data_IF_308652237210
#
_entry.id   IF_308652237210
#
_cell.length_a   1.000
_cell.length_b   1.000
_cell.length_c   1.000
_cell.angle_alpha   90.00
_cell.angle_beta   90.00
_cell.angle_gamma   90.00
#
_symmetry.space_group_name_H-M   'P 1'
#
loop_
_entity.id
_entity.type
_entity.pdbx_description
1 polymer ?
#
# COMPACT_ATOMS: atom_id res chain seq x y z
N UNK A 1 -2.31 -13.70 13.59
CA UNK A 1 -0.92 -13.10 13.27
C UNK A 1 -1.24 -11.53 13.30
N UNK A 2 -0.33 -10.87 13.76
CA UNK A 2 -0.79 -9.60 14.86
C UNK A 2 -0.22 -8.91 13.23
N UNK A 3 -1.14 -7.57 12.14
CA UNK A 3 -1.05 -6.74 11.39
C UNK A 3 -1.98 -5.77 11.63
N UNK A 4 -1.06 -4.74 10.98
CA UNK A 4 -1.24 -3.39 10.88
C UNK A 4 -1.30 -2.30 9.90
N UNK A 5 -1.79 -1.29 9.59
CA UNK A 5 -1.90 -0.26 8.53
C UNK A 5 -1.82 0.78 9.80
N UNK A 6 -1.48 1.70 9.54
CA UNK A 6 -1.30 2.90 10.45
C UNK A 6 -1.14 3.86 8.81
N UNK A 7 -2.38 5.10 8.94
CA UNK A 7 -2.21 6.43 8.42
C UNK A 7 -2.23 7.48 8.78
N UNK A 8 -1.63 8.07 8.09
CA UNK A 8 -1.44 9.64 8.72
C UNK A 8 -0.39 10.61 7.77
N UNK A 9 -0.32 12.08 8.27
CA UNK A 9 0.40 12.58 7.20
C UNK A 9 1.64 12.31 8.14
N UNK A 10 3.03 12.49 7.36
CA UNK A 10 4.44 12.54 7.68
C UNK A 10 5.22 13.44 7.41
N UNK A 11 5.17 14.09 9.02
CA UNK A 11 6.19 15.31 9.03
C UNK A 11 7.86 15.03 7.86
N UNK A 12 8.46 15.48 7.44
CA UNK A 12 9.62 15.45 6.39
C UNK A 12 11.10 14.91 7.22
N UNK A 13 11.03 15.30 8.42
CA UNK A 13 12.03 15.26 9.44
C UNK A 13 11.64 13.59 10.00
N UNK A 14 10.54 13.20 9.98
CA UNK A 14 10.38 11.76 10.34
C UNK A 14 10.79 10.45 9.87
N UNK A 15 11.62 10.16 10.30
CA UNK A 15 11.93 8.76 9.43
C UNK A 15 10.92 7.68 10.13
N UNK A 16 10.56 6.78 9.01
CA UNK A 16 9.72 5.78 8.76
C UNK A 16 10.54 4.48 9.72
N UNK A 17 10.34 3.99 9.68
CA UNK A 17 10.61 1.87 10.20
C UNK A 17 10.73 1.15 9.27
N UNK A 18 11.97 0.09 9.04
CA UNK A 18 11.55 -0.94 8.27
C UNK A 18 12.59 -0.69 6.87
N UNK A 19 11.20 -1.82 5.71
CA UNK A 19 11.80 -1.17 4.48
C UNK A 19 10.88 0.14 3.80
N UNK A 20 11.50 0.78 3.60
CA UNK A 20 11.00 2.16 2.73
C UNK A 20 10.76 1.90 1.20
N UNK A 21 9.07 2.14 0.92
CA UNK A 21 9.02 1.88 -0.54
C UNK A 21 9.55 3.51 -1.35
N UNK A 22 11.00 4.10 -2.45
CA UNK A 22 10.88 5.20 -2.47
C UNK A 22 9.86 5.65 -3.91
N UNK A 23 9.00 4.46 -4.49
CA UNK A 23 8.61 4.41 -5.52
C UNK A 23 6.89 4.14 -5.18
N UNK A 24 6.32 4.57 -3.77
CA UNK A 24 4.99 4.38 -3.43
C UNK A 24 3.68 5.21 -4.06
N UNK A 25 2.61 4.71 -4.50
CA UNK A 25 2.10 5.89 -5.41
C UNK A 25 0.70 5.91 -4.83
N UNK A 26 -0.37 6.27 -4.25
CA UNK A 26 -2.16 6.51 -3.72
C UNK A 26 -2.55 6.51 -5.44
N UNK A 27 -3.72 5.29 -5.31
CA UNK A 27 -4.42 5.72 -6.37
C UNK A 27 -5.41 6.94 -6.70
N UNK A 28 -5.14 7.66 -5.78
CA UNK A 28 -6.16 9.21 -5.38
C UNK A 28 -5.15 10.17 -5.06
N UNK A 29 -4.98 11.63 -5.36
CA UNK A 29 -4.75 12.88 -4.34
C UNK A 29 -5.92 12.95 -3.65
N UNK A 30 -6.83 12.81 -3.73
CA UNK A 30 -8.06 12.76 -2.77
C UNK A 30 -8.08 11.85 -1.34
N UNK A 31 -7.67 12.29 -0.54
CA UNK A 31 -7.68 11.58 0.84
C UNK A 31 -8.60 10.31 0.80
N UNK A 32 -9.86 10.56 0.76
CA UNK A 32 -11.11 9.87 0.80
C UNK A 32 -11.19 8.37 -0.42
N UNK A 33 -10.53 9.02 -1.15
CA UNK A 33 -10.86 7.82 -2.44
C UNK A 33 -9.20 6.70 -2.24
N UNK A 34 -8.38 7.79 -1.92
CA UNK A 34 -7.23 6.61 -1.35
C UNK A 34 -7.04 5.79 -0.19
N UNK A 35 -8.00 6.17 1.12
CA UNK A 35 -8.21 5.71 1.69
C UNK A 35 -9.49 4.66 1.03
N UNK A 36 -10.01 4.47 -0.13
CA UNK A 36 -11.06 3.55 -0.12
C UNK A 36 -9.92 2.24 -0.54
N UNK A 37 -8.72 2.81 -1.63
CA UNK A 37 -8.25 1.79 -2.17
C UNK A 37 -6.93 1.41 -1.46
N UNK A 38 -6.73 1.83 -0.19
CA UNK A 38 -5.97 1.07 0.88
C UNK A 38 -6.64 0.39 1.63
N UNK A 39 -7.98 0.58 2.41
CA UNK A 39 -8.92 -0.66 2.13
C UNK A 39 -9.61 -2.02 1.75
N UNK A 40 -9.00 -1.59 0.32
CA UNK A 40 -9.91 -2.29 -0.60
C UNK A 40 -8.89 -3.54 -1.57
N UNK A 41 -7.94 -2.68 -1.34
CA UNK A 41 -6.92 -3.19 -2.73
C UNK A 41 -7.60 -3.13 -4.12
N UNK A 42 -8.08 -2.42 -4.26
CA UNK A 42 -8.71 -1.90 -5.53
C UNK A 42 -9.18 -0.62 -5.94
N UNK A 43 -8.87 0.11 -7.13
CA UNK A 43 -9.05 1.27 -7.99
C UNK A 43 -10.39 1.80 -7.40
N UNK A 44 -10.31 3.23 -6.95
CA UNK A 44 -11.73 3.83 -6.24
C UNK A 44 -12.84 3.83 -6.67
N UNK A 45 -12.42 4.19 -8.65
CA UNK A 45 -13.09 4.33 -10.13
C UNK A 45 -14.31 2.60 -10.21
N UNK A 46 -13.84 2.08 -9.65
CA UNK A 46 -14.48 0.90 -9.62
C UNK A 46 -15.37 0.50 -8.42
N UNK A 47 -15.73 1.40 -7.28
CA UNK A 47 -16.64 1.54 -6.48
C UNK A 47 -16.65 0.33 -5.16
N UNK A 48 -15.11 -0.33 -4.93
CA UNK A 48 -15.44 -1.43 -4.50
C UNK A 48 -15.90 -1.20 -2.78
N UNK A 49 -16.58 -2.41 -2.48
CA UNK A 49 -17.49 -1.91 -1.30
C UNK A 49 -16.94 -3.39 -0.29
N UNK A 50 -15.91 -4.21 -0.59
CA UNK A 50 -15.42 -4.86 0.30
C UNK A 50 -13.87 -4.84 0.97
N UNK A 51 -13.74 -4.62 2.05
CA UNK A 51 -12.98 -4.24 3.06
C UNK A 51 -11.70 -5.52 2.75
N UNK A 52 -10.55 -5.86 3.07
CA UNK A 52 -9.47 -6.98 3.58
C UNK A 52 -9.89 -7.17 4.94
N UNK A 53 -9.87 -5.87 5.58
CA UNK A 53 -10.08 -6.39 7.34
C UNK A 53 -11.56 -6.69 7.52
N UNK A 54 -12.77 -6.77 6.49
CA UNK A 54 -14.07 -7.90 6.39
C UNK A 54 -14.14 -9.41 6.51
N UNK A 55 -12.35 -9.59 6.15
CA UNK A 55 -11.69 -10.94 6.18
C UNK A 55 -11.29 -11.50 6.89
N UNK A 56 -10.97 -10.41 7.92
CA UNK A 56 -9.59 -11.19 8.78
C UNK A 56 -9.95 -10.53 10.41
N UNK A 57 -10.77 -11.62 10.99
CA UNK A 57 -10.89 -11.65 12.44
C UNK A 57 -11.41 -10.16 12.93
N UNK A 58 -10.54 -9.81 14.23
CA UNK A 58 -11.16 -8.61 15.10
C UNK A 58 -11.00 -7.81 14.27
N UNK A 59 -11.06 -6.69 14.19
CA UNK A 59 -10.24 -4.86 14.15
C UNK A 59 -10.30 -4.26 15.09
N UNK A 60 -8.92 -3.91 14.88
CA UNK A 60 -9.23 -2.50 16.18
C UNK A 60 -8.65 -1.21 15.39
N UNK A 61 -8.33 -0.28 16.52
CA UNK A 61 -8.24 1.09 16.32
C UNK A 61 -7.21 1.44 17.01
N UNK A 62 -6.10 0.91 17.40
CA UNK A 62 -4.93 1.04 18.41
C UNK A 62 -4.63 -0.09 18.22
N UNK A 63 -3.28 -0.28 18.70
CA UNK A 63 -2.18 -1.86 19.23
C UNK A 63 -2.46 -2.70 20.52
N UNK A 64 -4.08 -2.99 20.59
CA UNK A 64 -4.67 -3.42 21.63
C UNK A 64 -4.79 -5.21 21.06
N UNK A 65 -5.11 -6.09 21.70
CA UNK A 65 -4.74 -7.21 21.33
C UNK A 65 -5.91 -7.88 20.10
N UNK A 66 -5.76 -7.46 18.90
CA UNK A 66 -6.44 -8.02 17.64
C UNK A 66 -5.36 -8.71 16.62
N UNK A 67 -6.57 -8.94 15.72
CA UNK A 67 -5.65 -9.56 14.35
C UNK A 67 -5.62 -8.69 13.39
N UNK A 68 -6.24 -7.36 13.37
CA UNK A 68 -5.88 -6.52 12.62
C UNK A 68 -5.98 -5.01 13.23
N UNK A 69 -4.93 -4.44 12.69
CA UNK A 69 -5.26 -2.95 13.55
C UNK A 69 -5.09 -1.53 12.12
N UNK A 70 -6.57 -1.01 12.06
CA UNK A 70 -6.43 0.14 11.19
C UNK A 70 -6.45 1.02 12.14
N UNK A 71 -5.12 2.16 11.83
CA UNK A 71 -4.77 3.19 12.58
C UNK A 71 -4.93 4.69 11.72
N UNK A 72 -5.74 5.17 11.72
CA UNK A 72 -5.66 6.18 11.65
C UNK A 72 -5.58 7.67 12.37
N UNK A 73 -4.90 8.28 11.90
CA UNK A 73 -4.18 9.67 13.02
C UNK A 73 -3.97 11.26 11.96
N UNK A 74 -4.63 11.75 12.35
CA UNK A 74 -4.03 13.49 11.96
C UNK A 74 -2.55 13.09 10.94
N UNK A 75 -1.31 12.77 12.00
CA UNK A 75 -0.21 12.73 11.48
C UNK A 75 0.66 11.32 12.55
N UNK A 76 1.65 10.84 11.46
CA UNK A 76 2.14 9.85 12.56
C UNK A 76 3.44 10.12 13.00
N UNK A 77 3.26 9.91 14.42
CA UNK A 77 4.11 10.39 15.46
C UNK A 77 5.52 9.71 15.79
N UNK A 78 6.59 10.20 16.56
CA UNK A 78 7.39 9.14 17.02
C UNK A 78 6.72 7.72 18.17
N UNK A 79 6.22 8.60 19.08
CA UNK A 79 5.36 7.51 20.35
C UNK A 79 4.28 6.46 19.06
N UNK A 80 3.83 6.80 18.35
CA UNK A 80 3.27 5.68 17.30
C UNK A 80 4.29 4.21 16.57
N UNK A 81 5.39 5.12 16.39
CA UNK A 81 6.80 4.11 15.75
C UNK A 81 7.08 3.22 16.97
N UNK A 82 6.88 3.66 18.32
CA UNK A 82 7.48 3.21 19.10
C UNK A 82 6.24 2.03 19.77
N UNK A 83 5.25 2.32 19.61
CA UNK A 83 3.80 1.27 19.92
C UNK A 83 4.00 0.17 19.03
N UNK A 84 4.20 0.37 17.75
CA UNK A 84 4.55 -0.43 16.52
C UNK A 84 5.47 -1.42 16.52
N UNK A 85 6.57 -0.86 17.23
CA UNK A 85 7.57 -1.80 17.69
C UNK A 85 7.80 -2.52 18.74
N UNK A 86 6.74 -1.65 19.56
CA UNK A 86 6.66 -2.83 20.96
C UNK A 86 5.54 -3.75 20.51
N UNK A 87 4.40 -3.73 19.82
CA UNK A 87 3.68 -4.51 19.16
C UNK A 87 4.18 -5.94 18.62
N UNK A 88 5.33 -5.85 17.93
CA UNK A 88 5.63 -6.70 17.33
C UNK A 88 4.58 -6.84 15.87
N UNK A 89 3.80 -5.98 15.53
CA UNK A 89 3.30 -6.48 14.52
C UNK A 89 3.98 -6.25 13.29
N UNK A 90 2.85 -6.94 12.27
CA UNK A 90 3.69 -6.17 10.60
C UNK A 90 2.96 -5.35 10.36
N UNK A 91 4.22 -4.50 10.20
CA UNK A 91 3.07 -2.60 10.30
C UNK A 91 3.16 -1.84 8.73
N UNK A 92 2.20 -2.16 7.80
CA UNK A 92 3.00 -0.94 7.04
C UNK A 92 2.31 0.60 7.92
N UNK A 93 3.13 1.76 7.24
CA UNK A 93 2.81 3.52 7.76
C UNK A 93 2.63 3.95 6.74
N UNK A 94 1.65 4.45 5.79
CA UNK A 94 1.13 5.40 4.69
C UNK A 94 0.38 6.14 5.04
N UNK A 95 1.65 7.42 4.15
CA UNK A 95 1.10 8.63 4.39
C UNK A 95 0.07 9.35 3.25
N UNK A 96 -0.86 10.12 4.20
CA UNK A 96 -1.59 10.85 2.68
C UNK A 96 -0.83 11.33 2.12
N UNK A 97 -1.89 11.26 1.02
CA UNK A 97 -1.55 11.67 -0.71
C UNK A 97 -1.16 13.62 -0.51
N UNK A 98 -0.46 13.57 -0.96
CA UNK A 98 -0.08 15.37 -1.28
C UNK A 98 -1.32 15.66 -2.07
N UNK A 99 -1.69 17.19 -2.63
CA UNK A 99 -2.32 17.77 -3.60
C UNK A 99 -2.16 17.72 -4.37
N UNK A 100 -1.81 17.44 -5.79
CA UNK A 100 -0.93 17.34 -7.13
C UNK A 100 -0.63 16.29 -7.50
N UNK A 101 -0.11 15.64 -6.84
CA UNK A 101 1.16 14.28 -6.39
C UNK A 101 0.49 13.07 -5.67
N UNK A 102 0.34 11.95 -6.82
CA UNK A 102 -0.12 10.91 -6.09
C UNK A 102 0.94 9.98 -5.36
N UNK A 103 2.36 10.19 -5.39
CA UNK A 103 3.30 9.80 -4.44
C UNK A 103 2.71 9.82 -3.00
N UNK A 104 3.36 8.66 -2.66
CA UNK A 104 2.60 8.49 -0.69
C UNK A 104 4.36 8.54 -0.02
N UNK A 105 4.56 8.56 1.00
CA UNK A 105 5.70 8.12 2.23
C UNK A 105 5.12 6.81 2.21
N UNK A 106 5.78 5.54 2.00
CA UNK A 106 5.24 4.23 2.69
C UNK A 106 6.50 3.45 2.79
N UNK A 107 6.37 2.76 3.84
CA UNK A 107 7.11 2.12 4.37
C UNK A 107 6.38 0.60 5.34
N UNK A 108 7.55 -0.57 5.51
CA UNK A 108 6.78 -1.36 6.04
C UNK A 108 7.73 -2.25 7.02
N UNK A 109 7.39 -2.11 8.17
CA UNK A 109 8.56 -2.17 9.55
C UNK A 109 7.11 -4.06 9.90
N UNK A 110 8.08 -4.80 9.67
CA UNK A 110 8.14 -6.70 9.71
C UNK A 110 9.44 -7.16 10.71
N UNK A 111 9.04 -7.48 11.91
CA UNK A 111 10.10 -8.03 12.55
C UNK A 111 10.65 -9.77 12.06
N UNK A 112 11.82 -9.76 11.99
CA UNK A 112 12.24 -10.83 11.38
C UNK A 112 12.36 -10.98 9.83
N UNK A 113 11.52 -9.89 8.88
CA UNK A 113 11.56 -9.89 7.65
C UNK A 113 12.39 -8.60 7.27
N UNK A 114 11.86 -7.37 7.63
CA UNK A 114 12.48 -6.00 7.19
C UNK A 114 13.88 -5.91 8.01
N UNK A 115 14.13 -6.64 8.93
CA UNK A 115 15.48 -6.51 9.69
C UNK A 115 16.88 -7.21 9.37
N UNK A 116 16.72 -8.19 7.95
CA UNK A 116 17.23 -9.02 7.89
C UNK A 116 18.00 -8.82 6.44
N UNK A 117 18.99 -9.00 6.01
CA UNK A 117 19.78 -9.24 4.67
C UNK A 117 18.69 -9.29 3.85
N UNK A 118 18.02 -8.04 3.31
CA UNK A 118 16.95 -7.68 2.62
C UNK A 118 17.53 -7.69 1.08
N UNK A 119 17.21 -7.79 -0.16
CA UNK A 119 17.97 -7.72 -1.36
C UNK A 119 17.11 -6.51 -1.89
N UNK A 120 17.72 -4.96 -0.99
CA UNK A 120 17.05 -4.00 -0.97
C UNK A 120 18.61 -3.17 -1.10
N UNK A 121 18.16 -1.78 -1.75
CA UNK A 121 19.33 -0.76 -1.59
C UNK A 121 19.20 0.12 -0.10
N UNK A 122 20.58 0.19 0.42
CA UNK A 122 20.70 1.08 1.67
C UNK A 122 21.21 2.18 1.62
N UNK A 123 20.02 3.27 1.50
CA UNK A 123 20.16 4.94 1.26
C UNK A 123 20.21 5.67 2.57
N UNK A 124 20.96 6.06 3.06
CA UNK A 124 21.86 7.30 4.20
C UNK A 124 21.26 6.15 5.53
N UNK A 125 21.49 5.00 5.93
CA UNK A 125 21.36 3.87 6.52
C UNK A 125 19.74 3.39 6.77
N UNK A 126 18.99 3.74 5.88
CA UNK A 126 17.51 3.10 5.44
C UNK A 126 17.53 2.43 4.42
N UNK A 127 17.00 1.06 4.61
CA UNK A 127 16.52 0.27 3.52
C UNK A 127 15.64 0.32 3.16
N UNK A 128 15.76 0.58 1.51
CA UNK A 128 14.72 1.19 0.63
C UNK A 128 14.66 0.16 -0.70
N UNK A 129 13.25 -0.18 -0.82
CA UNK A 129 12.81 -0.64 -2.51
C UNK A 129 12.72 0.30 -3.32
N UNK A 130 12.77 0.12 -4.56
CA UNK A 130 13.05 1.22 -5.54
C UNK A 130 11.98 0.40 -6.61
N UNK A 131 11.43 -0.38 -6.45
CA UNK A 131 10.28 -1.11 -7.27
C UNK A 131 9.27 -0.26 -7.21
N UNK A 132 7.94 -0.13 -8.25
CA UNK A 132 6.57 0.92 -8.67
C UNK A 132 6.26 0.19 -7.69
N UNK A 133 5.27 0.63 -6.71
CA UNK A 133 4.28 -0.02 -5.58
C UNK A 133 3.16 1.03 -5.22
N UNK A 134 1.82 0.25 -5.12
CA UNK A 134 0.76 1.26 -5.31
C UNK A 134 0.35 1.40 -3.52
N UNK A 135 -1.04 1.39 -2.71
CA UNK A 135 -1.36 1.71 -1.52
C UNK A 135 -2.18 0.57 -1.92
N UNK A 136 -2.81 0.12 -3.19
CA UNK A 136 -3.56 -0.59 -3.35
C UNK A 136 -3.39 -2.13 -2.92
N UNK A 137 -1.53 -2.38 -2.99
CA UNK A 137 -0.78 -3.37 -2.31
C UNK A 137 -1.37 -3.70 -1.36
N UNK A 138 -1.37 -2.71 -0.59
CA UNK A 138 -1.12 -3.28 1.15
C UNK A 138 -2.82 -4.23 1.22
N UNK A 139 -3.23 -4.11 0.69
CA UNK A 139 -4.86 -4.82 1.37
C UNK A 139 -4.59 -6.42 0.47
N UNK A 140 -3.96 -6.43 -0.46
CA UNK A 140 -3.44 -8.06 -0.92
C UNK A 140 -2.57 -8.70 -0.34
N UNK A 141 -1.08 -7.95 0.23
CA UNK A 141 -0.19 -8.15 1.10
C UNK A 141 -0.67 -8.64 2.45
N UNK A 142 -1.38 -7.61 3.05
CA UNK A 142 -1.66 -8.24 4.18
C UNK A 142 -2.76 -9.82 4.47
N UNK A 143 -3.65 -10.05 3.44
CA UNK A 143 -4.24 -10.83 3.33
C UNK A 143 -3.66 -12.14 2.77
N UNK A 144 -2.74 -11.92 1.98
CA UNK A 144 -1.75 -12.91 2.02
C UNK A 144 -0.74 -13.07 3.14
N UNK A 145 -0.27 -12.26 3.90
CA UNK A 145 0.62 -12.91 4.63
C UNK A 145 -0.05 -13.35 5.67
N UNK A 146 -1.62 -12.94 6.15
CA UNK A 146 -2.44 -13.31 7.18
C UNK A 146 -2.96 -15.21 6.34
N UNK A 147 -2.57 -15.62 5.69
CA UNK A 147 -2.49 -16.87 4.88
C UNK A 147 -3.94 -17.05 3.81
N UNK A 148 -4.60 -15.82 3.42
CA UNK A 148 -5.52 -15.92 2.59
C UNK A 148 -5.53 -15.71 1.55
N UNK A 149 -5.86 -16.49 -0.05
CA UNK A 149 -6.09 -16.46 -1.53
C UNK A 149 -5.90 -15.00 -1.52
N UNK A 150 -5.09 -15.20 -2.47
CA UNK A 150 -5.15 -13.21 -3.15
C UNK A 150 -4.97 -13.58 -4.93
N UNK A 151 -5.20 -14.43 -5.46
CA UNK A 151 -4.89 -14.91 -6.85
C UNK A 151 -5.98 -14.03 -7.34
N UNK A 152 -5.79 -13.69 -8.63
CA UNK A 152 -6.60 -13.23 -9.23
C UNK A 152 -8.38 -13.73 -9.93
N UNK A 153 -8.76 -15.29 -8.78
CA UNK A 153 -9.79 -15.67 -9.06
C UNK A 153 -10.63 -15.93 -7.45
N UNK A 154 -9.82 -15.39 -6.46
CA UNK A 154 -10.00 -16.15 -5.38
C UNK A 154 -11.27 -14.78 -5.01
N UNK A 155 -12.10 -15.44 -3.56
CA UNK A 155 -13.49 -14.59 -3.91
C UNK A 155 -12.81 -13.09 -2.92
N UNK A 156 -12.23 -12.68 -2.92
CA UNK A 156 -11.64 -11.59 -2.67
C UNK A 156 -10.54 -11.08 -4.20
N UNK A 157 -11.03 -10.48 -4.95
CA UNK A 157 -10.28 -10.29 -6.19
C UNK A 157 -9.67 -8.74 -5.69
N UNK A 158 -8.36 -8.40 -6.09
CA UNK A 158 -7.43 -7.07 -5.65
C UNK A 158 -7.02 -6.51 -6.92
N UNK A 159 -6.91 -5.63 -7.19
CA UNK A 159 -6.04 -4.29 -8.63
C UNK A 159 -5.09 -4.02 -8.34
N UNK A 160 -4.72 -4.14 -6.93
CA UNK A 160 -3.12 -4.34 -6.02
C UNK A 160 -2.47 -5.64 -6.54
N UNK A 161 -1.45 -5.75 -6.24
CA UNK A 161 -0.35 -6.91 -5.97
C UNK A 161 -0.26 -7.49 -4.49
N UNK A 162 0.35 -8.54 -4.11
CA UNK A 162 0.92 -9.19 -2.78
C UNK A 162 2.39 -8.51 -3.36
N UNK A 163 2.89 -8.24 -2.30
CA UNK A 163 4.31 -7.26 -2.41
C UNK A 163 5.48 -7.91 -1.80
N UNK A 164 4.69 -9.89 -0.86
CA UNK A 164 5.58 -10.46 -0.27
C UNK A 164 6.56 -10.91 -1.07
N UNK A 165 6.37 -10.88 -2.09
CA UNK A 165 7.77 -11.62 -3.13
C UNK A 165 8.61 -10.32 -3.59
N UNK A 166 8.29 -9.04 -3.50
CA UNK A 166 9.04 -7.71 -3.59
C UNK A 166 10.42 -7.73 -2.56
N UNK A 167 9.57 -7.94 -1.28
CA UNK A 167 9.93 -7.46 0.35
C UNK A 167 10.99 -8.16 0.38
N UNK A 168 10.57 -9.75 0.43
CA UNK A 168 11.41 -10.80 0.51
C UNK A 168 12.44 -11.43 -0.56
N UNK A 169 12.21 -11.12 -1.59
CA UNK A 169 13.50 -11.79 -2.55
C UNK A 169 13.70 -10.39 -3.93
N UNK A 170 12.95 -9.11 -3.71
CA UNK A 170 13.52 -8.69 -4.07
C UNK A 170 13.02 -9.21 -5.92
N UNK A 171 11.83 -9.36 -5.79
CA UNK A 171 11.08 -9.15 -7.25
C UNK A 171 10.33 -7.73 -7.74
N UNK A 172 10.14 -8.04 -9.06
CA UNK A 172 9.62 -6.74 -9.65
C UNK A 172 8.16 -6.07 -9.03
N UNK A 173 8.31 -5.05 -9.07
CA UNK A 173 6.60 -4.68 -8.62
C UNK A 173 6.03 -4.50 -9.87
N UNK A 174 5.37 -3.46 -9.92
CA UNK A 174 3.96 -3.24 -11.01
C UNK A 174 4.65 -2.70 -12.20
N UNK A 175 4.14 -3.30 -13.03
CA UNK A 175 5.06 -2.73 -14.60
C UNK A 175 4.17 -1.48 -15.31
N UNK A 176 3.28 -0.74 -14.48
CA UNK A 176 2.72 0.67 -14.70
C UNK A 176 1.50 0.80 -13.97
N UNK A 177 1.09 1.88 -13.01
CA UNK A 177 0.34 2.34 -12.29
C UNK A 177 -0.06 3.43 -13.15
N UNK A 178 -1.93 3.71 -12.94
CA UNK A 178 -2.85 4.36 -14.10
C UNK A 178 -3.34 4.65 -12.91
N UNK A 179 -3.90 6.22 -13.11
CA UNK A 179 -4.87 7.22 -12.60
C UNK A 179 -5.85 8.08 -13.33
N UNK A 180 -6.65 8.03 -12.83
CA UNK A 180 -7.92 9.07 -13.49
C UNK A 180 -7.60 9.93 -14.18
N UNK A 181 -6.77 11.23 -13.76
CA UNK A 181 -6.10 12.31 -14.43
C UNK A 181 -5.60 11.67 -16.04
N UNK A 182 -5.29 10.82 -16.47
CA UNK A 182 -4.64 10.72 -17.52
C UNK A 182 -3.37 10.43 -17.06
N UNK A 183 -2.56 10.18 -15.91
CA UNK A 183 -1.39 10.37 -15.61
C UNK A 183 -1.04 8.47 -15.92
N UNK A 184 -0.20 8.16 -16.21
CA UNK A 184 0.42 6.67 -15.83
C UNK A 184 1.72 6.64 -15.98
N UNK A 185 2.39 5.74 -14.87
CA UNK A 185 3.48 5.99 -14.04
C UNK A 185 3.77 4.11 -14.68
N UNK A 186 5.40 4.23 -15.47
CA UNK A 186 5.98 2.71 -15.57
C UNK A 186 7.19 2.64 -14.43
N UNK A 187 8.04 1.48 -14.45
CA UNK A 187 9.02 1.39 -14.00
C UNK A 187 10.53 2.67 -14.55
N UNK A 188 10.02 3.16 -15.84
CA UNK A 188 10.96 3.92 -16.68
C UNK A 188 10.85 5.15 -17.24
N UNK A 189 9.69 5.57 -16.90
CA UNK A 189 9.01 6.90 -17.56
C UNK A 189 7.43 7.31 -16.76
N UNK A 190 7.31 8.99 -17.09
CA UNK A 190 6.12 9.05 -16.49
C UNK A 190 5.04 9.50 -17.73
N UNK A 191 4.07 9.34 -18.28
CA UNK A 191 3.39 9.84 -19.38
C UNK A 191 2.35 10.71 -18.14
N UNK A 192 1.56 11.99 -19.09
CA UNK A 192 0.21 12.46 -18.61
C UNK A 192 -0.45 13.00 -20.55
N UNK A 193 -0.89 11.47 -20.57
CA UNK A 193 -1.65 12.25 -22.35
C UNK A 193 -3.31 10.93 -21.99
N UNK A 194 -4.03 12.28 -22.09
CA UNK A 194 -5.41 12.30 -21.81
C UNK A 194 -5.66 10.83 -23.66
N UNK A 195 -4.92 10.65 -24.07
CA UNK A 195 -5.26 10.32 -25.67
C UNK A 195 -4.23 8.72 -25.73
N UNK A 196 -3.80 8.28 -24.45
CA UNK A 196 -2.87 7.29 -24.02
C UNK A 196 -3.90 5.78 -24.49
N UNK A 197 -3.31 5.09 -25.55
CA UNK A 197 -3.90 3.69 -25.56
C UNK A 197 -4.15 2.54 -24.44
N UNK A 198 -3.02 3.03 -23.60
CA UNK A 198 -2.86 1.41 -22.51
C UNK A 198 -4.12 2.57 -21.29
N UNK A 199 -3.92 3.89 -21.27
CA UNK A 199 -4.83 4.61 -20.46
C UNK A 199 -6.38 4.19 -20.78
N UNK A 200 -6.56 4.52 -22.27
CA UNK A 200 -7.76 4.78 -22.06
C UNK A 200 -8.69 3.00 -22.26
N UNK A 201 -7.52 2.00 -22.87
CA UNK A 201 -7.79 0.56 -22.22
C UNK A 201 -8.15 0.28 -20.73
N UNK A 202 -7.33 0.39 -20.02
CA UNK A 202 -7.37 0.60 -18.38
C UNK A 202 -8.60 1.39 -18.14
N UNK A 203 -8.86 2.27 -18.30
CA UNK A 203 -10.36 3.60 -17.71
C UNK A 203 -11.57 2.74 -17.87
N UNK A 204 -11.59 1.81 -19.39
CA UNK A 204 -12.72 1.65 -19.87
C UNK A 204 -12.82 0.30 -18.98
N UNK A 205 -12.14 -0.59 -18.17
CA UNK A 205 -11.76 -1.42 -17.33
C UNK A 205 -12.09 -1.56 -15.84
N UNK A 206 -12.01 -0.26 -15.56
CA UNK A 206 -12.20 0.49 -14.34
C UNK A 206 -14.13 0.73 -14.14
N UNK A 207 -14.46 1.07 -15.08
CA UNK A 207 -15.62 1.08 -15.50
C UNK A 207 -16.75 0.15 -15.41
N UNK A 208 -16.47 -1.21 -15.51
CA UNK A 208 -16.83 -2.21 -15.27
C UNK A 208 -17.51 -2.90 -13.99
N UNK A 209 -17.20 -1.59 -12.65
CA UNK A 209 -17.27 -1.88 -11.75
C UNK A 209 -16.52 -3.10 -10.69
N UNK A 210 -16.59 -2.71 -9.20
CA UNK A 210 -15.85 -3.74 -8.18
C UNK A 210 -15.29 -5.20 -9.07
N UNK A 211 -14.23 -5.58 -8.81
CA UNK A 211 -13.89 -7.26 -8.71
C UNK A 211 -14.78 -8.18 -7.80
N UNK A 212 -15.44 -9.13 -7.99
CA UNK A 212 -16.14 -9.54 -6.88
C UNK A 212 -15.51 -11.41 -7.49
#
# INVERSE_FOLDING_TARGET
MNIAVVSGRIAPELTLPGLNFSRAYAPSTDFRSARLGLLTGQYPQRQPVTRFASLIGTVAEDFSPADVHIIERAEITPDLLDQAHDSGAATFFVGHPTIDDHRVRMSLLWPGVTDTNLPHDTIDGVVTCNELVSTLDIAPTLAAIAGYDVRPNAQLSFDGMNLTPVIRYGATGHGGLFFDDGTVITPTEVRRQANDPEWTMWHQFMNMGPLQ
#
